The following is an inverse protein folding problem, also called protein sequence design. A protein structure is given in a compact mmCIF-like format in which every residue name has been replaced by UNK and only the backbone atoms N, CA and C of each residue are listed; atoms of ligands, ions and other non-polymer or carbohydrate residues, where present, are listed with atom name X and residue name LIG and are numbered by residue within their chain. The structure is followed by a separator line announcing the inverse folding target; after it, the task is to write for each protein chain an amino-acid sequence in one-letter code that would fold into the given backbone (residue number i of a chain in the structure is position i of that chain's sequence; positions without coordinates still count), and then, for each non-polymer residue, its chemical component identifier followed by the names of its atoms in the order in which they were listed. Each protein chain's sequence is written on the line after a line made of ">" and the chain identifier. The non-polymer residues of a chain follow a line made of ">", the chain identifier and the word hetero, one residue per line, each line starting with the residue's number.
data_IF_928883085832
#
_entry.id   IF_928883085832
#
_cell.length_a   1.000
_cell.length_b   1.000
_cell.length_c   1.000
_cell.angle_alpha   90.00
_cell.angle_beta   90.00
_cell.angle_gamma   90.00
#
_symmetry.space_group_name_H-M   'P 1'
#
loop_
_entity.id
_entity.type
_entity.pdbx_description
1 polymer ?
#
# COMPACT_ATOMS: atom_id res chain seq x y z
N UNK A 1 -18.88 10.55 -25.91
CA UNK A 1 -18.29 9.52 -25.51
C UNK A 1 -18.19 9.19 -24.51
N UNK A 2 -18.45 7.87 -23.44
CA UNK A 2 -18.44 7.20 -22.36
C UNK A 2 -17.09 7.29 -22.32
N UNK A 3 -16.58 7.83 -20.81
CA UNK A 3 -15.75 8.13 -20.66
C UNK A 3 -15.34 6.81 -19.38
N UNK A 4 -14.37 5.91 -19.94
CA UNK A 4 -13.94 4.43 -19.15
C UNK A 4 -12.79 4.87 -18.77
N UNK A 5 -12.77 3.33 -17.22
CA UNK A 5 -11.79 3.62 -16.49
C UNK A 5 -11.28 2.66 -16.32
N UNK A 6 -9.92 2.46 -15.64
CA UNK A 6 -9.26 0.96 -15.63
C UNK A 6 -8.86 1.52 -14.25
N UNK A 7 -9.12 0.56 -13.19
CA UNK A 7 -8.35 0.30 -11.60
C UNK A 7 -7.98 -0.65 -11.76
N UNK A 8 -6.38 -0.50 -11.16
CA UNK A 8 -5.45 -1.76 -10.72
C UNK A 8 -5.41 -1.82 -9.15
N UNK A 9 -6.77 -2.76 -8.85
CA UNK A 9 -6.79 -2.65 -7.62
C UNK A 9 -5.86 -3.93 -7.19
N UNK A 10 -5.18 -3.72 -7.39
CA UNK A 10 -4.12 -5.07 -6.98
C UNK A 10 -3.05 -4.82 -5.64
N UNK A 11 -3.00 -5.84 -4.74
CA UNK A 11 -2.19 -5.64 -3.37
C UNK A 11 -0.93 -4.96 -3.83
N UNK A 12 -0.22 -4.37 -2.88
CA UNK A 12 0.92 -4.25 -2.47
C UNK A 12 2.35 -5.19 -3.13
N UNK A 13 3.46 -5.10 -4.00
CA UNK A 13 3.75 -6.44 -4.34
C UNK A 13 3.55 -7.18 -5.31
N UNK A 14 2.21 -7.17 -5.74
CA UNK A 14 1.74 -7.69 -6.89
C UNK A 14 1.90 -7.47 -8.02
N UNK A 15 2.97 -6.44 -8.27
CA UNK A 15 3.26 -6.16 -10.05
C UNK A 15 2.23 -4.71 -10.49
N UNK A 16 1.78 -4.18 -9.77
CA UNK A 16 0.58 -3.23 -10.26
C UNK A 16 1.70 -1.89 -10.97
N UNK A 17 2.96 -1.44 -10.36
CA UNK A 17 3.98 -1.26 -11.18
C UNK A 17 4.10 -0.96 -12.33
N UNK A 18 4.68 -2.11 -12.80
CA UNK A 18 5.11 -2.80 -13.86
C UNK A 18 4.18 -2.72 -14.94
N UNK A 19 2.98 -3.37 -14.87
CA UNK A 19 1.66 -3.49 -15.58
C UNK A 19 1.11 -2.07 -16.08
N UNK A 20 1.22 -1.11 -15.04
CA UNK A 20 0.79 0.40 -15.19
C UNK A 20 1.37 1.20 -16.15
N UNK A 21 2.77 0.99 -16.25
CA UNK A 21 3.73 1.27 -16.92
C UNK A 21 3.62 0.86 -18.27
N UNK A 22 3.20 -0.59 -18.26
CA UNK A 22 3.39 -1.06 -19.82
C UNK A 22 2.02 -0.81 -20.59
N UNK A 23 0.88 -0.52 -19.72
CA UNK A 23 -0.28 -0.43 -20.42
C UNK A 23 -0.46 1.46 -20.82
N UNK A 24 0.58 2.38 -20.49
CA UNK A 24 0.54 3.72 -20.22
C UNK A 24 1.58 3.82 -21.46
N UNK A 25 3.11 3.24 -21.73
CA UNK A 25 3.76 3.01 -22.86
C UNK A 25 3.35 2.67 -24.03
N UNK A 26 2.48 1.59 -24.23
CA UNK A 26 1.69 1.33 -25.65
C UNK A 26 0.57 1.54 -25.64
N UNK A 27 0.09 3.31 -25.11
CA UNK A 27 -0.66 3.87 -25.41
C UNK A 27 -1.85 3.18 -25.34
N UNK A 28 -2.37 2.05 -24.27
CA UNK A 28 -3.51 1.64 -24.10
C UNK A 28 -4.61 2.41 -23.02
N UNK A 29 -3.92 2.86 -21.96
CA UNK A 29 -4.71 3.79 -21.06
C UNK A 29 -3.34 5.31 -20.79
N UNK A 30 -4.03 6.50 -19.88
CA UNK A 30 -3.32 7.06 -19.80
C UNK A 30 -3.92 7.44 -18.12
N UNK A 31 -2.89 7.50 -17.64
CA UNK A 31 -2.68 8.01 -15.81
C UNK A 31 -3.84 8.94 -15.85
N UNK A 32 -4.85 8.64 -14.66
CA UNK A 32 -6.24 9.25 -14.26
C UNK A 32 -5.38 10.92 -13.87
N UNK A 33 -4.23 10.46 -12.95
CA UNK A 33 -3.44 12.45 -12.98
C UNK A 33 -2.45 11.93 -13.55
N UNK A 34 -1.70 13.01 -14.02
CA UNK A 34 -0.52 13.57 -15.29
C UNK A 34 0.77 12.54 -14.32
N UNK A 35 1.41 11.73 -14.88
CA UNK A 35 2.42 11.30 -14.33
C UNK A 35 2.32 10.57 -13.04
N UNK A 36 1.01 10.61 -12.26
CA UNK A 36 0.73 9.67 -10.82
C UNK A 36 0.27 8.51 -11.22
N UNK A 37 0.81 7.70 -10.40
CA UNK A 37 0.57 6.24 -10.51
C UNK A 37 -1.33 5.92 -9.61
N UNK A 38 -0.56 6.39 -8.47
CA UNK A 38 -1.21 5.94 -7.38
C UNK A 38 -1.68 7.06 -6.79
N UNK A 39 -2.86 7.80 -7.32
CA UNK A 39 -3.91 8.86 -7.15
C UNK A 39 -4.40 9.24 -5.70
N UNK A 40 -4.80 7.58 -5.23
CA UNK A 40 -5.63 6.98 -4.08
C UNK A 40 -7.26 8.02 -4.05
N UNK A 41 -8.11 8.27 -5.05
CA UNK A 41 -8.72 9.30 -5.21
C UNK A 41 -10.27 8.62 -4.66
N UNK A 42 -10.48 7.10 -4.32
CA UNK A 42 -11.38 6.38 -3.65
C UNK A 42 -11.12 6.25 -2.15
N UNK A 43 -9.87 6.36 -1.81
CA UNK A 43 -9.35 5.68 -0.08
C UNK A 43 -9.75 6.19 0.40
N UNK A 44 -10.52 7.41 0.62
CA UNK A 44 -10.71 8.44 1.71
C UNK A 44 -12.68 8.74 1.24
N UNK A 45 -13.03 8.97 2.96
CA UNK A 45 -14.20 8.54 3.25
C UNK A 45 -14.23 10.51 2.65
N UNK A 46 -15.09 10.74 1.90
CA UNK A 46 -15.53 12.31 1.79
C UNK A 46 -15.00 12.94 0.97
N UNK A 47 -13.92 12.17 0.44
CA UNK A 47 -13.04 12.57 -0.67
C UNK A 47 -14.40 12.42 -2.09
N UNK A 48 -14.15 13.32 -2.86
CA UNK A 48 -15.17 12.70 -4.21
C UNK A 48 -13.71 13.35 -5.33
N UNK A 49 -13.43 12.48 -5.91
CA UNK A 49 -12.46 12.53 -7.21
C UNK A 49 -12.84 13.25 -8.08
N UNK A 50 -11.97 14.38 -8.68
CA UNK A 50 -12.62 15.19 -9.64
C UNK A 50 -12.06 14.34 -11.05
N UNK A 51 -12.78 13.87 -11.26
CA UNK A 51 -12.56 12.85 -12.70
C UNK A 51 -12.70 14.04 -13.93
N UNK A 52 -11.21 13.57 -14.71
CA UNK A 52 -11.00 13.63 -16.10
C UNK A 52 -12.20 14.19 -16.97
N UNK A 53 -12.27 14.93 -17.43
CA UNK A 53 -13.15 14.89 -19.04
C UNK A 53 -12.91 13.56 -19.76
N UNK A 54 -13.86 13.03 -20.57
CA UNK A 54 -14.10 11.87 -21.79
C UNK A 54 -12.72 11.71 -22.40
N UNK A 55 -12.06 10.61 -22.20
CA UNK A 55 -10.30 11.14 -23.79
C UNK A 55 -10.51 9.89 -24.67
N UNK A 56 -9.60 9.92 -25.22
CA UNK A 56 -9.70 9.10 -26.44
C UNK A 56 -9.55 7.53 -26.02
N UNK A 57 -8.47 7.65 -24.96
CA UNK A 57 -7.48 6.63 -23.99
C UNK A 57 -8.76 6.20 -22.78
N UNK A 58 -8.62 5.31 -22.08
CA UNK A 58 -9.17 4.84 -20.96
C UNK A 58 -8.21 5.51 -20.30
N UNK A 59 -9.09 6.18 -18.34
CA UNK A 59 -8.44 6.74 -17.51
C UNK A 59 -7.77 5.66 -16.50
N UNK A 60 -6.17 5.82 -16.36
CA UNK A 60 -5.44 4.64 -15.58
C UNK A 60 -5.29 5.16 -13.85
N UNK A 61 -5.69 4.27 -13.22
CA UNK A 61 -5.57 4.47 -11.30
C UNK A 61 -5.26 3.13 -11.13
N UNK A 62 -3.71 3.22 -10.39
CA UNK A 62 -3.25 1.83 -10.54
C UNK A 62 -2.93 2.02 -8.70
N UNK A 63 -4.14 2.36 -8.08
CA UNK A 63 -3.70 2.71 -6.24
C UNK A 63 -3.83 1.34 -5.53
N UNK A 64 -2.92 0.67 -5.05
CA UNK A 64 -2.41 -0.68 -4.64
C UNK A 64 -3.66 -1.32 -2.84
N UNK A 65 -4.01 0.43 -2.62
CA UNK A 65 -4.86 0.15 -1.21
C UNK A 65 -6.15 -0.26 -1.78
N UNK A 66 -7.02 -0.11 -2.91
CA UNK A 66 -7.80 -0.39 -3.29
C UNK A 66 -8.20 -1.51 -3.01
N UNK A 67 -7.94 -2.76 -3.07
CA UNK A 67 -8.45 -3.82 -2.64
C UNK A 67 -8.47 -4.09 -1.21
N UNK A 68 -8.00 -3.56 -0.59
CA UNK A 68 -8.15 -3.23 1.24
C UNK A 68 -9.59 -2.41 1.80
N UNK A 69 -9.55 -1.58 0.63
CA UNK A 69 -10.89 -0.42 1.30
C UNK A 69 -12.03 -0.38 0.49
N UNK A 70 -13.07 -1.08 1.73
CA UNK A 70 -14.72 -1.86 1.35
C UNK A 70 -14.97 -0.36 1.19
N UNK A 71 -14.55 0.53 1.35
CA UNK A 71 -15.48 2.08 0.74
C UNK A 71 -14.80 2.21 -0.79
N UNK A 72 -13.31 2.02 -0.75
CA UNK A 72 -13.17 2.23 -2.44
C UNK A 72 -13.54 1.29 -3.30
N UNK A 73 -13.72 -0.16 -2.71
CA UNK A 73 -14.42 -1.09 -3.26
C UNK A 73 -15.59 -1.03 -3.93
N UNK A 74 -16.69 -0.07 -2.70
CA UNK A 74 -17.93 -0.05 -3.34
C UNK A 74 -18.11 1.30 -4.27
N UNK A 75 -17.30 2.08 -4.66
CA UNK A 75 -16.91 3.46 -5.49
C UNK A 75 -16.57 2.72 -6.91
N UNK A 76 -15.41 1.94 -6.85
CA UNK A 76 -15.03 1.78 -8.18
C UNK A 76 -16.06 1.57 -9.27
N UNK A 77 -17.04 0.59 -9.32
CA UNK A 77 -18.15 0.57 -9.85
C UNK A 77 -18.66 1.64 -11.33
N UNK A 78 -18.36 2.62 -9.99
CA UNK A 78 -19.65 3.91 -10.05
C UNK A 78 -19.41 4.44 -11.98
N UNK A 79 -18.35 4.51 -12.79
CA UNK A 79 -17.73 5.13 -13.60
C UNK A 79 -17.96 4.22 -15.10
N UNK A 80 -18.39 3.02 -15.26
CA UNK A 80 -18.29 2.10 -16.42
C UNK A 80 -16.76 1.25 -16.47
N UNK A 81 -16.52 1.17 -14.92
CA UNK A 81 -15.42 0.67 -15.26
C UNK A 81 -14.72 -0.81 -15.17
N UNK A 82 -13.27 -0.89 -15.30
CA UNK A 82 -12.64 -1.89 -15.36
C UNK A 82 -11.85 -2.04 -14.65
N UNK A 83 -12.19 -2.83 -13.57
CA UNK A 83 -11.52 -3.31 -12.54
C UNK A 83 -10.28 -4.74 -12.51
N UNK A 84 -8.87 -4.21 -12.73
CA UNK A 84 -7.78 -5.39 -12.75
C UNK A 84 -7.26 -5.58 -11.38
N UNK A 85 -7.42 -6.93 -10.99
CA UNK A 85 -7.03 -7.77 -9.55
C UNK A 85 -5.39 -7.90 -10.12
N UNK A 86 -4.59 -7.71 -9.32
CA UNK A 86 -3.34 -7.91 -9.95
C UNK A 86 -2.76 -9.30 -8.26
N UNK A 87 -2.73 -10.25 -8.54
CA UNK A 87 -2.56 -10.96 -7.62
C UNK A 87 -1.32 -12.26 -7.67
N UNK A 88 -0.52 -12.22 -6.71
CA UNK A 88 0.61 -13.10 -6.66
C UNK A 88 0.35 -13.87 -5.51
N UNK A 89 1.25 -15.13 -5.46
CA UNK A 89 1.70 -16.14 -4.91
C UNK A 89 2.10 -14.99 -3.12
N UNK A 90 1.50 -15.40 -2.14
CA UNK A 90 1.75 -14.69 -0.70
C UNK A 90 2.96 -14.78 0.02
N UNK A 91 3.63 -15.66 0.19
CA UNK A 91 5.38 -15.99 0.31
C UNK A 91 5.55 -15.00 -0.35
N UNK A 92 6.02 -15.01 -1.67
CA UNK A 92 6.84 -14.51 -2.54
C UNK A 92 6.16 -12.84 -2.61
N UNK A 93 5.29 -12.82 -2.35
CA UNK A 93 4.46 -11.34 -1.98
C UNK A 93 4.92 -10.38 -0.50
N UNK A 94 4.87 -11.81 0.65
CA UNK A 94 5.47 -11.31 1.73
C UNK A 94 7.21 -10.97 1.72
N UNK A 95 7.85 -12.21 1.07
CA UNK A 95 9.41 -11.93 0.89
C UNK A 95 9.48 -10.51 0.20
N UNK A 96 8.87 -9.93 -0.64
CA UNK A 96 9.18 -8.94 -1.45
C UNK A 96 8.52 -7.55 -1.09
N UNK A 97 7.91 -7.35 0.48
CA UNK A 97 7.51 -6.74 1.06
C UNK A 97 8.92 -6.33 2.05
N UNK A 98 9.30 -7.88 2.76
CA UNK A 98 10.26 -8.00 3.80
C UNK A 98 11.39 -7.40 2.85
N UNK A 99 11.80 -7.99 1.95
CA UNK A 99 13.14 -7.31 1.25
C UNK A 99 12.74 -5.56 1.12
N UNK A 100 11.87 -4.94 0.66
CA UNK A 100 11.82 -3.41 0.06
C UNK A 100 11.80 -2.77 1.60
N UNK A 101 10.92 -3.12 2.97
CA UNK A 101 11.48 -2.53 3.57
C UNK A 101 12.69 -2.79 4.49
N UNK A 102 13.53 -4.35 4.49
CA UNK A 102 14.67 -4.01 5.21
C UNK A 102 15.84 -3.25 4.29
N UNK A 103 15.38 -3.00 2.59
CA UNK A 103 16.52 -2.02 2.01
C UNK A 103 15.98 -0.66 2.47
N UNK A 104 14.97 -0.04 2.65
CA UNK A 104 14.18 1.09 2.70
C UNK A 104 14.95 1.26 4.73
N UNK A 105 15.35 0.20 5.15
CA UNK A 105 15.43 0.19 6.79
C UNK A 105 17.36 0.69 6.58
N UNK A 106 17.81 -0.30 5.73
CA UNK A 106 19.46 -0.18 6.15
C UNK A 106 20.11 1.54 5.67
N UNK A 107 19.20 2.07 5.38
CA UNK A 107 19.48 3.60 5.12
C UNK A 107 20.80 4.12 4.51
N UNK A 108 21.63 2.95 3.52
CA UNK A 108 22.59 3.51 3.09
C UNK A 108 22.47 4.31 1.35
N UNK A 109 23.52 4.56 0.96
CA UNK A 109 23.15 5.15 -0.45
C UNK A 109 23.10 4.28 -1.56
N UNK A 110 23.23 3.04 -1.70
CA UNK A 110 22.89 2.00 -2.76
C UNK A 110 20.80 1.85 -2.40
N UNK A 111 20.62 1.31 -1.60
CA UNK A 111 19.76 1.64 -0.85
C UNK A 111 18.40 3.00 -0.82
N UNK A 112 19.20 4.01 -0.79
CA UNK A 112 18.69 5.45 -1.18
C UNK A 112 18.52 5.52 -2.34
N UNK A 113 19.55 4.89 -3.30
CA UNK A 113 19.48 4.87 -4.96
C UNK A 113 18.35 4.00 -5.19
N UNK A 114 17.90 3.00 -5.04
CA UNK A 114 16.89 2.34 -5.17
C UNK A 114 15.88 2.69 -5.03
N UNK A 115 15.35 3.05 -3.31
CA UNK A 115 13.85 3.93 -3.10
C UNK A 115 13.80 4.85 -3.96
N UNK A 116 14.79 6.04 -4.04
CA UNK A 116 14.79 6.64 -5.54
C UNK A 116 14.07 6.45 -6.68
N UNK A 117 14.44 5.23 -6.89
CA UNK A 117 13.97 4.42 -8.70
C UNK A 117 12.89 4.62 -8.54
N UNK A 118 12.37 3.34 -7.27
CA UNK A 118 11.22 2.70 -7.19
C UNK A 118 10.11 4.41 -6.90
N UNK A 119 10.70 5.13 -6.44
CA UNK A 119 9.27 6.41 -6.16
C UNK A 119 9.22 7.01 -7.38
N UNK A 120 10.41 7.17 -8.22
CA UNK A 120 10.30 7.73 -9.64
C UNK A 120 9.78 6.95 -10.39
N UNK A 121 9.26 5.61 -10.51
CA UNK A 121 8.62 4.59 -11.39
C UNK A 121 7.38 4.82 -10.75
N UNK A 122 6.85 5.21 -9.32
CA UNK A 122 5.62 4.85 -8.75
C UNK A 122 5.13 6.25 -8.99
N UNK A 123 5.49 7.40 -9.81
CA UNK A 123 5.09 8.76 -10.15
C UNK A 123 4.74 9.66 -9.05
N UNK A 124 5.68 9.70 -7.95
CA UNK A 124 5.27 10.15 -6.54
C UNK A 124 6.22 10.95 -6.24
N UNK A 125 6.66 11.61 -7.73
CA UNK A 125 7.95 12.72 -7.50
C UNK A 125 7.52 14.25 -7.77
N UNK A 126 6.27 14.44 -7.79
CA UNK A 126 6.11 15.91 -7.77
C UNK A 126 4.43 15.75 -7.10
N UNK A 127 3.99 17.13 -5.80
CA UNK A 127 3.15 17.15 -5.20
C UNK A 127 2.15 17.90 -6.30
N UNK A 128 0.67 17.31 -5.93
CA UNK A 128 -0.45 18.12 -6.67
C UNK A 128 -0.93 19.33 -6.94
N UNK A 129 0.47 20.68 -6.22
CA UNK A 129 0.34 21.71 -7.09
C UNK A 129 1.96 22.09 -7.17
N UNK A 130 2.27 20.70 -8.31
CA UNK A 130 3.76 21.22 -8.77
C UNK A 130 5.27 21.16 -8.30
N UNK A 131 4.92 21.18 -7.14
CA UNK A 131 5.95 21.30 -6.38
C UNK A 131 6.98 20.08 -6.56
N UNK A 132 7.91 20.22 -6.35
CA UNK A 132 9.22 18.97 -6.30
C UNK A 132 8.67 17.81 -5.18
N UNK A 133 8.47 16.66 -4.75
CA UNK A 133 8.29 16.34 -3.64
C UNK A 133 10.06 16.56 -3.08
N UNK A 134 10.10 17.21 -1.30
CA UNK A 134 11.29 17.10 -1.15
C UNK A 134 12.55 15.83 -1.46
N UNK A 135 13.61 15.87 -1.63
CA UNK A 135 14.18 14.91 -2.18
C UNK A 135 14.34 13.80 -0.93
N UNK A 136 13.94 12.77 -1.36
CA UNK A 136 13.51 11.60 -0.60
C UNK A 136 14.60 11.13 0.12
N UNK A 137 15.04 11.80 1.61
CA UNK A 137 16.17 11.01 2.27
C UNK A 137 15.77 9.89 2.82
N UNK A 138 16.66 9.01 3.01
CA UNK A 138 16.19 7.19 3.84
C UNK A 138 15.26 7.77 4.48
N UNK A 139 15.28 8.91 5.61
CA UNK A 139 14.26 8.94 6.71
C UNK A 139 12.78 9.29 6.19
N UNK A 140 12.62 9.74 4.48
CA UNK A 140 11.12 9.95 4.24
C UNK A 140 10.03 9.00 4.63
N UNK A 141 10.49 7.88 3.62
CA UNK A 141 9.40 6.95 3.54
C UNK A 141 9.42 6.35 4.83
N UNK A 142 9.95 6.24 5.91
CA UNK A 142 9.82 5.82 7.19
C UNK A 142 9.48 7.25 7.75
N UNK A 143 9.85 8.30 7.48
CA UNK A 143 8.82 9.11 8.57
C UNK A 143 7.78 9.14 7.85
N UNK A 144 7.13 9.10 6.58
CA UNK A 144 5.93 9.43 6.07
C UNK A 144 4.94 8.20 6.71
N UNK A 145 5.50 7.05 6.83
CA UNK A 145 4.78 5.33 7.41
C UNK A 145 4.53 5.85 8.65
N UNK A 146 5.46 6.58 9.37
CA UNK A 146 5.17 6.74 10.76
C UNK A 146 4.56 7.99 11.11
N UNK A 147 4.44 9.23 10.30
CA UNK A 147 3.68 9.99 10.44
C UNK A 147 2.27 9.98 10.25
N UNK A 148 1.87 8.78 9.46
CA UNK A 148 0.60 8.53 8.78
C UNK A 148 0.07 7.77 10.50
N UNK A 149 0.85 7.13 10.71
CA UNK A 149 0.30 5.81 11.57
C UNK A 149 0.10 6.72 13.12
N UNK A 150 1.00 7.42 13.34
CA UNK A 150 0.75 8.41 14.48
C UNK A 150 -0.05 9.71 14.58
N UNK A 151 -0.85 10.01 13.01
CA UNK A 151 -1.99 10.54 13.02
C UNK A 151 -3.26 9.47 13.40
N UNK A 152 -3.06 8.07 13.02
CA UNK A 152 -4.11 7.57 13.44
C UNK A 152 -4.40 7.22 14.67
N UNK A 153 -3.52 7.51 15.71
CA UNK A 153 -3.59 7.21 17.12
C UNK A 153 -3.58 8.89 17.68
N UNK A 154 -4.83 8.46 18.93
CA UNK A 154 -4.55 9.42 19.86
C UNK A 154 -3.37 10.01 20.54
N UNK A 155 -3.17 11.49 20.59
CA UNK A 155 -2.29 11.79 21.26
C UNK A 155 -1.26 11.35 22.49
N UNK A 156 -2.29 10.84 23.39
CA UNK A 156 -2.03 9.91 24.55
C UNK A 156 -1.05 8.55 24.14
N UNK A 157 -1.77 7.90 22.91
CA UNK A 157 -0.84 6.90 22.64
C UNK A 157 0.35 6.99 21.51
N UNK A 158 0.83 8.13 20.76
CA UNK A 158 1.41 8.32 20.30
C UNK A 158 2.95 8.67 20.17
N UNK A 159 3.39 8.38 21.73
CA UNK A 159 4.72 8.82 22.01
C UNK A 159 4.70 7.21 22.47
N UNK A 160 3.75 6.25 22.51
CA UNK A 160 4.10 5.02 22.65
C UNK A 160 4.28 4.12 21.25
N UNK A 161 3.58 4.85 20.54
CA UNK A 161 3.81 3.87 18.78
C UNK A 161 4.49 4.54 18.46
N UNK A 162 4.88 5.46 18.93
CA UNK A 162 6.48 5.71 18.29
C UNK A 162 7.62 5.23 18.19
N UNK A 163 8.22 4.67 20.02
CA UNK A 163 9.04 4.06 20.74
C UNK A 163 8.70 2.35 20.03
N UNK A 164 7.68 2.33 19.47
CA UNK A 164 7.49 0.82 18.99
C UNK A 164 8.30 0.58 17.58
N UNK A 165 8.16 1.61 16.85
CA UNK A 165 8.26 1.80 15.11
C UNK A 165 9.67 2.01 15.08
N UNK A 166 10.36 2.69 16.14
CA UNK A 166 11.76 2.64 15.97
C UNK A 166 12.43 1.48 16.35
N UNK A 167 12.25 0.58 17.42
CA UNK A 167 12.57 -0.51 17.67
C UNK A 167 12.01 -1.54 16.81
N UNK A 168 10.88 -1.40 16.29
CA UNK A 168 10.53 -2.92 15.03
C UNK A 168 11.39 -2.25 13.40
N UNK A 169 11.80 -1.32 13.41
CA UNK A 169 12.65 -0.85 12.30
C UNK A 169 14.16 -1.55 12.79
N UNK A 170 15.04 -1.26 13.87
CA UNK A 170 16.22 -1.47 14.16
C UNK A 170 16.09 -3.29 14.12
N UNK A 171 15.01 -3.91 14.68
CA UNK A 171 15.17 -5.55 14.36
C UNK A 171 14.91 -5.75 13.08
N UNK A 172 14.33 -4.81 12.35
CA UNK A 172 14.50 -5.20 10.98
C UNK A 172 15.41 -5.30 10.17
N UNK A 173 15.93 -4.62 10.44
CA UNK A 173 17.32 -4.28 9.98
C UNK A 173 18.66 -5.60 10.23
N UNK A 174 18.18 -5.86 11.39
CA UNK A 174 19.23 -7.26 11.73
C UNK A 174 18.81 -8.80 11.25
N UNK A 175 17.18 -8.60 11.54
CA UNK A 175 16.53 -10.32 11.44
C UNK A 175 16.80 -10.87 9.92
N UNK A 176 16.90 -12.22 10.17
CA UNK A 176 16.79 -12.93 8.83
C UNK A 176 14.86 -12.45 8.84
N UNK A 177 14.52 -13.57 7.54
CA UNK A 177 13.15 -13.55 6.95
C UNK A 177 12.46 -14.80 8.00
N UNK A 178 13.12 -16.02 8.43
CA UNK A 178 12.71 -16.85 9.02
C UNK A 178 12.27 -16.73 10.44
N UNK A 179 13.19 -16.19 11.22
CA UNK A 179 12.87 -15.45 12.61
C UNK A 179 12.26 -14.29 12.82
N UNK A 180 11.65 -13.88 11.06
CA UNK A 180 10.86 -12.85 11.41
C UNK A 180 9.53 -13.72 11.25
N UNK A 181 9.38 -14.21 10.42
CA UNK A 181 8.09 -15.52 10.24
C UNK A 181 7.72 -15.98 11.71
N UNK A 182 8.62 -16.82 12.13
CA UNK A 182 8.42 -17.46 13.45
C UNK A 182 7.97 -16.41 14.56
N UNK A 183 8.31 -15.19 14.46
CA UNK A 183 8.20 -14.38 15.97
C UNK A 183 6.71 -13.67 14.64
N UNK A 184 6.02 -13.14 13.60
CA UNK A 184 4.50 -12.86 13.29
C UNK A 184 4.35 -13.81 13.41
N UNK A 185 4.28 -15.05 13.38
CA UNK A 185 3.20 -16.37 13.19
C UNK A 185 2.84 -16.15 14.65
N UNK A 186 4.15 -16.17 15.94
CA UNK A 186 3.97 -16.74 17.37
C UNK A 186 3.31 -15.53 18.06
N UNK A 187 3.82 -14.17 17.23
CA UNK A 187 2.94 -12.94 17.69
C UNK A 187 0.86 -13.03 17.26
N UNK A 188 0.99 -13.89 16.11
CA UNK A 188 -0.43 -13.55 15.83
C UNK A 188 -1.04 -15.04 17.11
N UNK A 189 -0.13 -16.46 17.09
CA UNK A 189 -0.65 -16.89 17.72
C UNK A 189 -1.29 -16.41 19.37
N UNK A 190 0.14 -15.89 20.02
CA UNK A 190 0.24 -15.30 21.18
C UNK A 190 -1.19 -14.10 21.15
N UNK A 191 -1.61 -13.08 20.45
CA UNK A 191 -1.92 -11.94 20.80
C UNK A 191 -3.35 -11.63 19.49
N UNK A 192 -3.64 -13.04 18.97
CA UNK A 192 -4.54 -12.68 17.54
C UNK A 192 -4.40 -11.61 16.99
N UNK A 193 -3.47 -10.92 16.77
CA UNK A 193 -3.38 -9.75 16.03
C UNK A 193 -1.86 -9.69 15.35
N UNK A 194 -1.33 -9.32 14.49
CA UNK A 194 -0.52 -9.24 13.74
C UNK A 194 0.63 -8.16 14.62
N UNK A 195 1.88 -8.15 14.34
CA UNK A 195 2.67 -7.03 15.21
C UNK A 195 2.92 -5.50 13.59
N UNK A 196 3.17 -4.55 14.38
CA UNK A 196 3.47 -3.68 13.46
C UNK A 196 4.62 -3.70 12.43
N UNK A 197 3.97 -2.71 11.39
CA UNK A 197 4.51 -3.84 9.77
C UNK A 197 4.91 -5.03 9.20
N UNK A 198 4.01 -5.54 9.69
CA UNK A 198 3.75 -7.13 9.60
C UNK A 198 4.00 -7.53 8.65
N UNK A 199 4.81 -8.31 7.48
CA UNK A 199 4.74 -8.84 6.35
C UNK A 199 4.02 -10.00 5.86
N UNK A 200 3.40 -10.38 7.03
CA UNK A 200 2.63 -11.78 6.52
C UNK A 200 1.01 -11.06 6.69
N UNK A 201 0.46 -9.35 7.39
CA UNK A 201 -0.93 -8.69 7.01
C UNK A 201 -0.35 -8.18 5.46
N UNK A 202 0.77 -7.39 5.31
CA UNK A 202 0.95 -6.62 3.71
C UNK A 202 1.30 -8.12 2.90
N UNK A 203 0.66 -9.27 3.04
CA UNK A 203 1.14 -10.84 2.03
C UNK A 203 -0.89 -11.73 2.29
N UNK A 204 -1.30 -11.50 3.04
CA UNK A 204 -2.58 -12.07 3.61
C UNK A 204 -3.69 -11.41 3.24
N UNK A 205 -3.82 -9.94 2.58
CA UNK A 205 -5.22 -9.74 2.87
C UNK A 205 -5.85 -9.85 1.16
N UNK A 206 -7.21 -9.92 1.03
CA UNK A 206 -7.88 -11.45 1.46
C UNK A 206 -8.68 -12.14 0.61
N UNK A 207 -9.42 -12.90 1.04
CA UNK A 207 -11.03 -13.39 1.12
C UNK A 207 -11.09 -14.28 2.13
N UNK A 208 -11.59 -13.96 3.55
CA UNK A 208 -12.47 -14.93 4.22
C UNK A 208 -13.28 -14.06 5.15
N UNK A 209 -13.81 -13.51 5.31
CA UNK A 209 -14.54 -12.98 6.48
C UNK A 209 -15.19 -14.58 6.63
N UNK A 210 -14.77 -14.94 8.24
CA UNK A 210 -14.88 -16.08 8.92
C UNK A 210 -15.38 -15.41 10.48
N UNK A 211 -16.09 -15.08 10.78
CA UNK A 211 -17.14 -14.96 12.02
C UNK A 211 -16.34 -13.85 13.31
N UNK A 212 -16.38 -12.85 13.21
CA UNK A 212 -17.10 -12.57 15.11
C UNK A 212 -18.45 -13.16 15.25
N UNK A 213 -18.18 -13.79 16.10
CA UNK A 213 -19.57 -13.73 17.11
C UNK A 213 -19.30 -14.20 18.28
N UNK A 214 -19.91 -13.39 19.23
CA UNK A 214 -19.80 -13.41 20.58
C UNK A 214 -21.67 -13.83 20.56
N UNK A 215 -21.84 -14.53 21.04
CA UNK A 215 -23.00 -15.15 21.26
C UNK A 215 -23.13 -16.55 22.26
N UNK A 216 -23.68 -16.81 23.51
CA UNK A 216 -23.71 -17.32 24.15
C UNK A 216 -25.03 -18.90 23.74
N UNK A 217 -24.15 -19.64 24.27
CA UNK A 217 -25.28 -21.05 24.51
C UNK A 217 -24.54 -21.78 25.25
N UNK A 218 -24.80 -22.24 26.43
CA UNK A 218 -25.07 -23.57 27.50
C UNK A 218 -25.66 -24.58 26.59
N UNK A 219 -25.36 -26.02 27.33
CA UNK A 219 -26.63 -26.74 27.47
C UNK A 219 -26.16 -28.16 25.96
N UNK A 220 -25.72 -29.10 26.40
CA UNK A 220 -26.19 -29.92 27.51
C UNK A 220 -24.61 -31.37 27.77
#
# INVERSE_FOLDING_TARGET
>A
MKTNYIFLAGMAKCGTTPLAGWLTKNGIAKYLVEDIKEPHGYLFPGTQPQLPAPAKLPWLDASSGYALSPYAISRLPEHGTRIVLCLRNPFERTWSSYRMNKINALQDGEALALSNSYLKASGTTTARNGTPMPKITASTPYQEEKDLQLRMFPRVSSGYVERHFDAEIDRLRKGDFAGRLDYETAFLMTRRNFPFMSVLVAASTTPALGAFSIGTARKT
#
